data_IF_361810316959
#
_entry.id   IF_361810316959
#
_cell.length_a   1.000
_cell.length_b   1.000
_cell.length_c   1.000
_cell.angle_alpha   90.00
_cell.angle_beta   90.00
_cell.angle_gamma   90.00
#
_symmetry.space_group_name_H-M   'P 1'
#
loop_
_entity.id
_entity.type
_entity.pdbx_description
1 polymer ?
#
# COMPACT_ATOMS: atom_id res chain seq x y z
N UNK A 1 -7.54 7.63 1.67
CA UNK A 1 -7.01 6.53 1.59
C UNK A 1 -7.81 5.45 1.28
N UNK A 2 -9.00 4.94 1.68
CA UNK A 2 -9.64 3.64 1.79
C UNK A 2 -10.57 3.88 0.38
N UNK A 3 -11.26 4.45 -0.22
CA UNK A 3 -11.77 5.06 -1.55
C UNK A 3 -10.69 5.19 -2.52
N UNK A 4 -9.43 5.24 -2.23
CA UNK A 4 -8.50 4.96 -3.14
C UNK A 4 -8.00 3.84 -3.71
N UNK A 5 -8.23 2.61 -2.63
CA UNK A 5 -8.04 1.49 -2.68
C UNK A 5 -6.51 1.12 -2.47
N UNK A 6 -6.18 2.58 -1.48
CA UNK A 6 -4.44 1.71 -1.12
C UNK A 6 -4.60 1.94 0.16
N UNK A 7 -5.39 0.74 1.03
CA UNK A 7 -5.29 1.12 2.00
C UNK A 7 -5.64 -1.09 2.58
N UNK A 8 -4.73 -1.24 2.62
CA UNK A 8 -4.68 -3.12 2.99
C UNK A 8 -3.46 -3.45 3.25
N UNK A 9 -3.04 -3.87 4.63
CA UNK A 9 -1.66 -4.37 4.95
C UNK A 9 -1.51 -5.90 3.58
N UNK A 10 -2.47 -6.50 3.48
CA UNK A 10 -2.51 -8.21 3.35
C UNK A 10 -2.25 -7.71 1.78
N UNK A 11 -2.18 -6.77 1.06
CA UNK A 11 -2.14 -6.60 -0.56
C UNK A 11 -1.42 -5.71 -0.63
N UNK A 12 -0.40 -5.55 0.15
CA UNK A 12 1.00 -4.37 0.59
C UNK A 12 0.36 -3.24 0.40
N UNK A 13 -0.21 -2.42 1.07
CA UNK A 13 -1.19 -1.30 0.72
C UNK A 13 -0.35 -0.73 2.28
N UNK A 14 -1.00 0.75 2.53
CA UNK A 14 -0.67 1.13 3.79
C UNK A 14 -1.52 0.90 4.87
N UNK A 15 -1.47 0.40 6.69
CA UNK A 15 -2.49 0.62 7.27
C UNK A 15 -2.41 1.66 8.06
N UNK A 16 -3.19 1.32 8.91
CA UNK A 16 -3.35 1.96 10.31
C UNK A 16 -2.33 2.87 10.89
N UNK A 17 -1.41 1.80 11.69
CA UNK A 17 -0.05 2.22 11.94
C UNK A 17 0.64 3.13 10.81
N UNK A 18 0.99 2.28 9.65
CA UNK A 18 1.72 2.92 9.07
C UNK A 18 0.74 4.44 8.54
N UNK A 19 -0.16 4.67 8.59
CA UNK A 19 -0.92 6.49 8.07
C UNK A 19 -0.29 6.82 9.49
N UNK A 20 -0.99 6.92 10.02
CA UNK A 20 -0.97 7.02 11.53
C UNK A 20 0.84 7.49 12.14
N UNK A 21 1.78 7.04 12.05
CA UNK A 21 3.16 7.27 12.19
C UNK A 21 3.80 8.41 10.20
N UNK A 22 3.20 8.03 9.71
CA UNK A 22 3.58 8.92 8.32
C UNK A 22 2.59 10.46 9.03
N UNK A 23 1.52 10.13 9.11
CA UNK A 23 0.63 11.64 9.61
C UNK A 23 1.36 12.32 10.45
N UNK A 24 1.87 11.65 11.79
CA UNK A 24 2.55 11.97 13.24
C UNK A 24 3.79 12.50 12.51
N UNK A 25 4.58 12.31 11.90
CA UNK A 25 5.30 12.63 11.14
C UNK A 25 5.24 14.15 10.62
N UNK A 26 4.40 14.41 9.57
CA UNK A 26 4.12 15.89 9.66
C UNK A 26 3.40 16.60 10.65
N UNK A 27 2.61 16.07 11.27
CA UNK A 27 2.39 16.67 12.64
C UNK A 27 3.56 17.71 13.25
N UNK A 28 4.41 16.72 13.63
CA UNK A 28 5.44 16.92 13.98
C UNK A 28 6.20 17.88 13.48
N UNK A 29 6.80 18.41 12.01
CA UNK A 29 7.26 19.24 11.22
C UNK A 29 6.56 20.58 10.65
N UNK A 30 5.50 20.16 11.22
CA UNK A 30 4.06 21.61 10.88
C UNK A 30 3.58 21.52 12.07
N UNK A 31 3.73 21.60 13.36
CA UNK A 31 3.09 21.76 14.12
C UNK A 31 2.54 23.40 14.33
N UNK A 32 1.10 23.26 15.04
CA UNK A 32 0.50 24.12 14.96
C UNK A 32 -0.37 24.79 13.38
N UNK A 33 -0.19 23.87 12.60
CA UNK A 33 -0.89 24.17 10.90
C UNK A 33 -1.91 23.60 11.08
N UNK A 34 -2.94 24.20 10.31
CA UNK A 34 -4.10 23.41 9.99
C UNK A 34 -4.67 22.19 9.34
N UNK A 35 -5.24 21.78 9.73
CA UNK A 35 -5.55 20.28 9.17
C UNK A 35 -5.21 19.96 7.21
N UNK A 36 -6.18 20.97 6.80
CA UNK A 36 -6.13 21.41 5.21
C UNK A 36 -4.91 21.35 4.59
N UNK A 37 -3.84 22.04 5.87
CA UNK A 37 -2.41 22.25 5.21
C UNK A 37 -1.68 21.24 5.97
N UNK A 38 -2.00 20.54 6.81
CA UNK A 38 -1.48 18.82 7.13
C UNK A 38 -1.48 17.89 6.32
N UNK A 39 -2.60 17.99 5.68
CA UNK A 39 -3.20 16.90 4.58
C UNK A 39 -2.52 17.19 3.28
N UNK A 40 -2.17 18.62 3.12
CA UNK A 40 -1.41 19.02 1.43
C UNK A 40 -0.15 18.70 2.23
N UNK A 41 0.62 18.87 3.02
CA UNK A 41 1.80 18.64 3.11
C UNK A 41 2.34 17.10 2.97
N UNK A 42 1.56 16.35 3.84
CA UNK A 42 0.96 14.84 3.57
C UNK A 42 1.88 14.46 2.22
N UNK A 43 0.96 14.81 1.54
CA UNK A 43 0.51 14.45 0.12
C UNK A 43 1.90 15.02 -0.11
N UNK A 44 2.24 16.21 -0.38
CA UNK A 44 3.72 16.90 -1.08
C UNK A 44 4.84 16.15 -0.49
N UNK A 45 5.43 15.85 1.04
CA UNK A 45 6.31 15.71 1.85
C UNK A 45 6.62 13.90 1.31
N UNK A 46 5.53 13.18 1.12
CA UNK A 46 5.91 11.67 0.55
C UNK A 46 5.81 11.16 -0.66
N UNK A 47 5.24 11.79 -1.96
CA UNK A 47 5.32 12.23 -3.02
C UNK A 47 7.52 12.02 -3.11
N UNK A 48 7.83 13.86 -2.79
CA UNK A 48 9.19 13.86 -3.19
C UNK A 48 10.23 13.23 -2.02
N UNK A 49 9.96 12.51 -0.78
CA UNK A 49 10.90 11.60 0.22
C UNK A 49 11.25 10.35 -0.15
N UNK A 50 12.74 10.59 -0.55
CA UNK A 50 13.45 9.68 -0.62
C UNK A 50 13.69 8.33 0.69
N UNK A 51 12.62 7.85 -0.15
CA UNK A 51 12.56 6.26 0.46
C UNK A 51 14.00 5.18 0.19
N UNK A 52 14.82 5.86 0.31
CA UNK A 52 16.16 5.24 0.53
C UNK A 52 16.19 5.25 2.29
N UNK A 53 15.78 6.41 2.71
CA UNK A 53 15.78 6.76 3.99
C UNK A 53 14.60 5.93 4.88
N UNK A 54 14.26 5.85 6.21
CA UNK A 54 12.98 5.17 6.70
C UNK A 54 12.25 6.18 7.32
N UNK A 55 11.29 6.66 6.95
CA UNK A 55 10.38 7.51 8.24
C UNK A 55 10.51 7.04 9.88
N UNK A 56 11.52 7.68 10.06
CA UNK A 56 11.53 7.81 11.91
C UNK A 56 11.05 9.19 12.56
N UNK A 57 10.65 9.17 13.89
CA UNK A 57 10.35 9.81 14.60
C UNK A 57 11.00 9.65 15.87
N UNK A 58 12.24 10.50 15.80
CA UNK A 58 13.72 10.37 16.10
C UNK A 58 13.46 11.34 17.29
N UNK A 59 12.72 12.49 17.36
CA UNK A 59 12.48 13.49 18.48
C UNK A 59 11.29 12.24 19.89
N UNK A 60 11.56 11.19 19.59
CA UNK A 60 10.54 10.70 20.56
C UNK A 60 11.06 8.75 20.75
N UNK A 61 12.12 8.62 20.04
CA UNK A 61 13.16 7.09 19.94
C UNK A 61 14.06 7.31 21.15
N UNK A 62 13.95 6.40 22.00
CA UNK A 62 14.97 6.12 22.83
C UNK A 62 16.50 5.23 22.37
N UNK A 63 17.60 6.12 22.14
CA UNK A 63 19.38 5.68 22.10
C UNK A 63 19.22 4.17 22.01
N UNK A 64 18.12 3.41 22.06
CA UNK A 64 18.73 1.93 22.48
C UNK A 64 18.22 1.15 21.02
N UNK A 65 18.99 0.56 20.41
CA UNK A 65 18.99 -0.60 18.96
C UNK A 65 18.20 0.03 18.07
N UNK A 66 18.67 1.00 16.96
CA UNK A 66 18.11 0.91 15.98
C UNK A 66 17.65 0.03 15.03
N UNK A 67 16.46 -0.19 14.34
CA UNK A 67 16.03 -1.15 13.39
C UNK A 67 16.87 -1.08 12.33
N UNK A 68 17.73 -2.14 12.13
CA UNK A 68 18.66 -2.40 11.03
C UNK A 68 17.89 -3.31 9.30
N UNK A 69 18.55 -2.66 8.43
CA UNK A 69 17.86 -3.36 7.21
C UNK A 69 18.28 -4.36 6.83
N UNK A 70 19.73 -4.86 7.22
CA UNK A 70 19.93 -6.22 6.98
C UNK A 70 19.33 -7.17 7.73
N UNK A 71 18.96 -6.77 9.27
CA UNK A 71 18.05 -8.01 9.89
C UNK A 71 16.34 -8.05 9.42
N UNK A 72 15.88 -7.40 9.11
CA UNK A 72 14.81 -7.39 7.72
C UNK A 72 14.87 -7.76 6.71
N UNK A 73 15.61 -7.80 6.33
CA UNK A 73 16.34 -8.66 4.63
C UNK A 73 16.30 -10.07 5.45
N UNK A 74 17.31 -10.39 6.31
CA UNK A 74 17.09 -11.62 6.49
C UNK A 74 16.30 -12.67 7.20
N UNK A 75 15.19 -11.56 7.96
CA UNK A 75 13.99 -12.31 8.41
C UNK A 75 12.87 -12.57 7.34
N UNK A 76 13.28 -11.76 6.58
CA UNK A 76 12.16 -11.89 5.15
C UNK A 76 12.74 -12.82 3.83
N UNK A 77 14.05 -13.35 3.83
CA UNK A 77 14.48 -14.18 3.29
C UNK A 77 14.15 -15.42 4.17
N UNK A 78 14.16 -15.77 5.30
CA UNK A 78 13.76 -16.84 6.10
C UNK A 78 11.99 -17.15 5.84
N UNK A 79 11.18 -16.09 5.62
CA UNK A 79 9.66 -16.67 5.36
C UNK A 79 10.08 -17.80 4.19
N UNK A 80 11.16 -17.50 3.29
CA UNK A 80 10.70 -18.50 1.93
C UNK A 80 12.00 -19.55 2.21
N UNK A 81 13.12 -19.35 3.52
CA UNK A 81 14.02 -20.84 3.34
C UNK A 81 13.94 -21.94 3.22
N UNK A 82 12.45 -21.88 3.98
CA UNK A 82 12.32 -24.06 4.09
C UNK A 82 11.79 -24.35 2.55
N UNK A 83 11.13 -23.25 1.15
CA UNK A 83 11.26 -23.50 0.40
C UNK A 83 12.28 -23.50 -1.16
N UNK A 84 13.61 -22.83 -0.06
CA UNK A 84 14.88 -22.37 -0.97
C UNK A 84 15.31 -23.68 -2.08
N UNK A 85 15.45 -24.62 -1.37
CA UNK A 85 16.43 -25.52 -2.01
C UNK A 85 15.46 -26.45 -2.75
N UNK A 86 13.86 -26.41 -3.42
CA UNK A 86 13.63 -27.27 -3.90
C UNK A 86 12.92 -25.64 -5.26
N UNK A 87 13.35 -24.34 -5.47
CA UNK A 87 13.25 -23.31 -5.92
C UNK A 87 14.31 -23.42 -7.30
N UNK A 88 13.51 -23.59 -8.20
CA UNK A 88 14.68 -22.72 -9.41
C UNK A 88 15.55 -22.00 -9.12
N UNK A 89 16.56 -21.34 -10.34
CA UNK A 89 17.14 -20.30 -10.00
C UNK A 89 16.42 -18.99 -10.48
N UNK A 90 15.24 -18.27 -10.89
CA UNK A 90 14.09 -17.93 -11.49
C UNK A 90 13.91 -17.37 -10.17
N UNK A 91 13.50 -18.59 -9.21
CA UNK A 91 12.39 -18.31 -8.86
C UNK A 91 13.17 -17.76 -7.20
N UNK A 92 14.16 -18.03 -7.11
CA UNK A 92 15.25 -17.49 -6.31
C UNK A 92 15.68 -15.99 -6.01
N UNK A 93 15.74 -15.50 -7.47
CA UNK A 93 16.02 -14.25 -7.80
C UNK A 93 14.90 -13.35 -7.48
N UNK A 94 13.66 -14.00 -7.89
CA UNK A 94 12.37 -13.25 -7.42
C UNK A 94 12.22 -13.10 -6.28
N UNK A 95 12.24 -13.81 -5.82
CA UNK A 95 12.58 -14.02 -4.25
C UNK A 95 13.31 -12.97 -3.34
N UNK A 96 14.48 -13.17 -3.67
CA UNK A 96 15.72 -11.96 -3.18
C UNK A 96 15.31 -10.81 -3.38
N UNK A 97 14.78 -10.09 -4.61
CA UNK A 97 14.19 -8.97 -5.16
C UNK A 97 12.80 -8.39 -3.96
N UNK A 98 12.07 -9.56 -3.94
CA UNK A 98 11.08 -9.36 -2.70
C UNK A 98 11.83 -9.52 -1.06
N UNK A 99 13.14 -9.26 -0.97
CA UNK A 99 13.33 -9.32 0.36
C UNK A 99 13.42 -7.74 0.55
N UNK A 100 13.62 -6.91 -0.33
CA UNK A 100 14.22 -5.20 -0.19
C UNK A 100 13.13 -4.65 0.57
N UNK A 101 13.25 -3.93 1.44
CA UNK A 101 12.13 -3.11 1.70
C UNK A 101 11.79 -1.76 1.21
N UNK A 102 10.71 -1.57 0.69
CA UNK A 102 10.51 -0.47 -0.57
C UNK A 102 10.38 0.96 0.53
N UNK A 103 9.26 0.97 0.93
CA UNK A 103 8.84 1.97 1.82
C UNK A 103 8.81 1.67 3.60
N UNK A 104 9.92 2.34 4.27
CA UNK A 104 9.71 2.02 5.61
C UNK A 104 9.43 2.77 6.97
N UNK A 105 8.70 2.75 7.21
CA UNK A 105 8.09 3.49 8.22
C UNK A 105 8.05 2.69 9.64
N UNK A 106 8.97 3.23 10.47
CA UNK A 106 9.32 2.66 12.00
C UNK A 106 8.22 2.79 12.96
N UNK A 107 7.82 2.03 13.55
CA UNK A 107 7.44 2.10 15.30
C UNK A 107 8.31 2.62 15.92
N UNK A 108 6.96 3.76 17.11
CA UNK A 108 8.10 4.49 18.14
C UNK A 108 8.00 3.73 19.28
N UNK A 109 8.12 2.36 19.45
CA UNK A 109 8.33 1.64 20.56
C UNK A 109 9.18 1.14 20.51
N UNK A 110 10.40 0.75 21.05
CA UNK A 110 11.19 -0.58 21.28
C UNK A 110 10.89 -2.10 21.29
N UNK A 111 11.30 -2.88 20.49
CA UNK A 111 12.06 -2.61 19.54
C UNK A 111 10.89 -2.15 18.29
N UNK A 112 12.04 -0.91 17.46
CA UNK A 112 11.46 -0.74 16.41
C UNK A 112 11.35 -1.51 15.11
N UNK A 113 10.28 -1.56 14.77
CA UNK A 113 9.67 -2.69 13.33
C UNK A 113 8.91 -1.09 12.45
N UNK A 114 9.19 -2.34 11.28
CA UNK A 114 8.86 -1.41 9.76
C UNK A 114 6.97 -1.77 10.01
N UNK A 115 6.46 -0.95 9.80
CA UNK A 115 5.06 -1.08 9.93
C UNK A 115 4.38 -1.27 8.14
N UNK A 116 5.03 -0.88 7.40
CA UNK A 116 4.72 -0.51 5.80
C UNK A 116 5.80 -2.11 5.40
N UNK A 117 6.33 -3.20 5.84
CA UNK A 117 6.83 -3.92 5.44
C UNK A 117 6.45 -5.41 4.19
N UNK A 118 5.05 -5.11 4.10
CA UNK A 118 4.37 -5.64 2.82
C UNK A 118 4.15 -5.03 1.66
N UNK A 119 4.53 -3.49 1.60
CA UNK A 119 5.06 -2.68 0.38
C UNK A 119 5.43 -3.20 -0.52
N UNK A 120 5.17 -3.26 -2.07
CA UNK A 120 6.01 -4.21 -3.20
C UNK A 120 6.00 -3.16 -4.02
N UNK A 121 7.12 -2.76 -5.03
CA UNK A 121 7.04 -2.07 -6.04
C UNK A 121 5.64 -1.41 -6.88
N UNK A 122 4.98 -2.13 -6.98
CA UNK A 122 3.32 -1.95 -8.06
C UNK A 122 2.56 -1.51 -6.79
N UNK A 123 2.43 -1.52 -5.42
CA UNK A 123 1.79 -1.10 -4.21
C UNK A 123 2.39 0.59 -4.10
N UNK A 124 3.86 0.59 -3.81
CA UNK A 124 4.83 1.70 -3.91
C UNK A 124 4.13 2.99 -5.13
N UNK A 125 4.17 2.30 -6.06
CA UNK A 125 3.84 3.27 -7.23
C UNK A 125 2.47 3.31 -7.52
N UNK A 126 1.35 2.63 -7.05
CA UNK A 126 0.31 3.19 -6.72
C UNK A 126 -0.36 4.01 -5.93
N UNK A 127 0.32 4.02 -4.83
CA UNK A 127 0.31 5.20 -3.43
C UNK A 127 0.88 6.40 -4.09
N UNK A 128 1.96 6.44 -5.00
CA UNK A 128 2.70 7.76 -5.32
C UNK A 128 1.69 8.33 -6.08
N UNK A 129 1.29 7.35 -6.52
CA UNK A 129 0.21 8.45 -8.38
C UNK A 129 -0.70 8.89 -7.56
N UNK A 130 -1.56 8.02 -6.63
CA UNK A 130 -2.75 8.36 -6.15
C UNK A 130 -2.52 9.69 -5.16
N UNK A 131 -1.34 9.63 -4.77
CA UNK A 131 -0.88 11.52 -3.87
C UNK A 131 -0.78 12.08 -4.97
N UNK A 132 0.12 11.88 -6.12
CA UNK A 132 0.19 12.78 -7.36
C UNK A 132 -0.96 13.78 -7.73
N UNK A 133 -2.05 12.52 -7.82
CA UNK A 133 -3.26 12.71 -8.70
C UNK A 133 -3.91 13.59 -7.36
N UNK A 134 -3.66 13.59 -6.08
CA UNK A 134 -4.46 14.41 -5.09
C UNK A 134 -3.94 15.98 -5.10
N UNK A 135 -2.67 15.69 -5.22
CA UNK A 135 -2.20 17.35 -5.58
C UNK A 135 -2.49 17.91 -6.88
N UNK A 136 -2.54 17.20 -7.84
CA UNK A 136 -2.31 17.53 -9.06
C UNK A 136 -4.30 18.63 -9.24
N UNK A 137 -5.03 17.46 -8.65
CA UNK A 137 -6.40 18.27 -8.31
C UNK A 137 -6.69 19.43 -7.44
N UNK A 138 -5.67 19.16 -6.49
CA UNK A 138 -5.55 20.80 -5.15
C UNK A 138 -4.87 21.80 -6.39
N UNK A 139 -4.01 21.80 -6.86
CA UNK A 139 -3.36 22.94 -7.75
C UNK A 139 -3.65 23.50 -8.78
N UNK A 140 -4.47 22.46 -9.56
CA UNK A 140 -5.43 23.33 -10.55
C UNK A 140 -6.74 23.59 -9.69
N UNK A 141 -7.13 23.42 -9.00
CA UNK A 141 -8.01 24.34 -7.97
C UNK A 141 -7.73 25.72 -7.73
N UNK A 142 -6.86 25.72 -6.96
CA UNK A 142 -5.92 26.67 -6.61
C UNK A 142 -5.66 28.39 -7.68
N UNK A 143 -5.52 27.50 -8.78
CA UNK A 143 -5.24 28.70 -10.27
C UNK A 143 -6.51 29.07 -10.59
N UNK A 144 -7.67 28.86 -10.00
CA UNK A 144 -8.95 29.44 -11.14
C UNK A 144 -9.52 31.04 -9.74
N UNK A 145 -10.19 31.39 -10.14
CA UNK A 145 -10.47 32.99 -9.74
C UNK A 145 -11.51 32.52 -8.27
N UNK A 146 -12.42 31.33 -8.36
CA UNK A 146 -12.71 30.96 -6.71
C UNK A 146 -12.52 30.24 -6.26
N UNK A 147 -11.00 30.32 -6.05
CA UNK A 147 -9.89 29.18 -5.27
C UNK A 147 -10.30 28.68 -4.04
N UNK A 148 -10.94 29.17 -3.15
CA UNK A 148 -11.60 28.70 -1.67
C UNK A 148 -12.88 27.90 -2.20
N UNK A 149 -13.30 28.09 -2.60
CA UNK A 149 -14.73 27.02 -3.06
C UNK A 149 -14.16 25.84 -4.11
N UNK A 150 -13.71 26.08 -5.52
CA UNK A 150 -13.02 25.04 -6.18
C UNK A 150 -11.83 24.19 -5.33
N UNK A 151 -11.21 24.80 -4.27
CA UNK A 151 -10.27 23.98 -3.18
C UNK A 151 -11.22 22.99 -2.55
N UNK A 152 -12.46 23.30 -1.72
CA UNK A 152 -13.23 22.41 -1.32
C UNK A 152 -14.10 21.43 -2.52
N UNK A 153 -14.20 21.64 -2.80
CA UNK A 153 -14.51 20.81 -4.50
C UNK A 153 -13.29 19.78 -4.91
N UNK A 154 -12.57 20.08 -5.22
CA UNK A 154 -11.19 19.39 -5.32
C UNK A 154 -11.22 18.34 -4.34
N UNK A 155 -10.90 18.74 -2.86
CA UNK A 155 -10.49 17.93 -1.86
C UNK A 155 -11.96 16.74 -1.44
N UNK A 156 -13.22 17.17 -1.61
CA UNK A 156 -14.62 16.03 -1.85
C UNK A 156 -14.30 15.44 -2.78
N UNK A 157 -13.74 15.91 -4.35
CA UNK A 157 -13.58 14.64 -5.51
C UNK A 157 -12.90 14.16 -5.23
N UNK A 158 -11.16 14.43 -4.51
CA UNK A 158 -10.50 13.48 -4.37
C UNK A 158 -10.29 12.23 -3.24
N UNK A 159 -11.14 12.76 -2.38
CA UNK A 159 -11.85 12.01 -0.87
C UNK A 159 -12.78 10.83 -1.65
N UNK A 160 -13.45 11.44 -2.32
CA UNK A 160 -14.83 10.12 -2.56
C UNK A 160 -13.75 9.06 -3.32
N UNK A 161 -12.95 9.85 -4.27
CA UNK A 161 -12.03 8.50 -4.73
C UNK A 161 -12.53 7.92 -6.00
N UNK A 162 -12.19 7.35 -7.03
CA UNK A 162 -13.10 6.71 -7.87
C UNK A 162 -13.24 5.48 -8.30
N UNK A 163 -14.32 4.81 -8.97
CA UNK A 163 -14.70 3.26 -8.90
C UNK A 163 -13.64 2.76 -9.07
N UNK A 164 -13.07 1.12 -8.88
CA UNK A 164 -11.77 0.74 -9.29
C UNK A 164 -11.66 -0.02 -10.41
N UNK A 165 -12.97 -0.49 -10.89
CA UNK A 165 -13.27 -0.62 -12.68
C UNK A 165 -13.47 0.17 -13.35
N UNK A 166 -12.96 1.26 -13.08
CA UNK A 166 -12.41 2.96 -14.08
C UNK A 166 -11.47 2.99 -13.76
N UNK A 167 -10.48 2.83 -13.07
CA UNK A 167 -8.96 2.75 -12.97
C UNK A 167 -8.36 2.00 -14.00
N UNK A 168 -8.52 0.89 -14.40
CA UNK A 168 -7.78 -0.09 -15.33
C UNK A 168 -8.70 -0.60 -16.37
N UNK A 169 -7.92 -0.52 -17.44
CA UNK A 169 -8.17 -1.02 -18.82
C UNK A 169 -8.40 -3.58 -18.97
N UNK A 170 -7.86 -3.74 -18.07
CA UNK A 170 -7.42 -5.28 -17.91
C UNK A 170 -7.51 -5.40 -16.24
N UNK A 171 -8.22 -6.57 -16.12
CA UNK A 171 -8.58 -7.18 -14.78
C UNK A 171 -8.15 -8.77 -14.57
N UNK A 172 -8.19 -9.41 -13.52
CA UNK A 172 -7.66 -10.28 -13.07
C UNK A 172 -8.57 -10.72 -11.90
N UNK A 173 -9.91 -11.92 -12.23
CA UNK A 173 -10.90 -11.97 -11.23
C UNK A 173 -10.66 -13.05 -10.58
N UNK A 174 -10.30 -13.54 -8.98
CA UNK A 174 -9.59 -14.53 -8.29
C UNK A 174 -11.45 -14.75 -7.78
N UNK A 175 -12.15 -16.20 -7.95
CA UNK A 175 -13.03 -16.54 -7.06
C UNK A 175 -12.42 -17.80 -6.24
N UNK A 176 -13.37 -17.26 -4.62
CA UNK A 176 -12.79 -18.35 -4.24
C UNK A 176 -14.11 -19.27 -3.50
N UNK A 177 -15.17 -20.28 -3.93
CA UNK A 177 -16.19 -20.71 -3.67
C UNK A 177 -16.63 -21.51 -2.77
N UNK A 178 -17.46 -21.54 -1.50
CA UNK A 178 -17.54 -22.30 -1.17
C UNK A 178 -18.96 -23.03 -0.86
N UNK A 179 -19.68 -24.09 -1.21
CA UNK A 179 -20.50 -24.42 -1.59
C UNK A 179 -21.41 -24.70 -0.33
N UNK A 180 -20.98 -24.98 1.12
CA UNK A 180 -21.90 -24.77 2.36
C UNK A 180 -21.78 -23.50 3.10
N UNK A 181 -21.34 -22.60 2.75
CA UNK A 181 -20.54 -21.62 3.23
C UNK A 181 -20.01 -22.13 5.06
N UNK A 182 -19.46 -22.72 4.65
CA UNK A 182 -18.69 -23.42 6.37
C UNK A 182 -17.56 -22.40 6.65
N UNK A 183 -17.43 -22.67 8.45
CA UNK A 183 -16.17 -22.00 8.40
C UNK A 183 -14.60 -22.77 8.13
N UNK A 184 -14.86 -23.89 7.50
CA UNK A 184 -13.56 -24.04 6.73
C UNK A 184 -13.38 -23.26 5.26
N UNK A 185 -14.65 -23.37 4.88
CA UNK A 185 -14.13 -22.70 3.36
C UNK A 185 -14.06 -21.11 3.52
N UNK A 186 -14.54 -20.46 4.77
CA UNK A 186 -14.67 -19.48 4.73
C UNK A 186 -12.71 -18.88 5.38
N UNK A 187 -12.45 -19.67 6.12
CA UNK A 187 -11.14 -20.07 6.26
C UNK A 187 -10.09 -19.97 5.47
N UNK A 188 -10.52 -21.28 4.42
CA UNK A 188 -9.37 -21.71 3.16
C UNK A 188 -9.71 -20.29 1.89
N UNK A 189 -10.52 -19.23 1.61
CA UNK A 189 -11.13 -18.28 1.35
C UNK A 189 -9.95 -16.94 1.77
N UNK A 190 -10.02 -17.21 3.23
CA UNK A 190 -8.98 -16.51 4.17
C UNK A 190 -7.04 -16.81 3.52
N UNK A 191 -6.95 -18.11 3.64
CA UNK A 191 -6.01 -18.71 3.24
C UNK A 191 -5.53 -18.01 1.83
N UNK A 192 -6.39 -18.26 0.90
CA UNK A 192 -6.17 -18.25 -0.10
C UNK A 192 -5.61 -16.59 -0.68
N UNK A 193 -6.58 -15.71 0.03
CA UNK A 193 -6.11 -14.48 0.10
C UNK A 193 -4.87 -13.60 0.75
N UNK A 194 -4.38 -14.22 1.50
CA UNK A 194 -3.34 -14.23 2.30
C UNK A 194 -2.05 -14.56 1.38
N UNK A 195 -2.38 -15.50 0.16
CA UNK A 195 -0.98 -16.14 -0.98
C UNK A 195 -0.95 -15.33 -1.70
N UNK A 196 -1.94 -14.48 -2.76
CA UNK A 196 -2.26 -13.89 -3.83
C UNK A 196 -1.19 -12.71 -3.90
N UNK A 197 -1.03 -11.69 -2.64
CA UNK A 197 0.76 -11.05 -2.52
C UNK A 197 1.66 -11.75 -2.70
N UNK A 198 2.03 -12.45 -2.46
CA UNK A 198 3.42 -14.01 -1.89
C UNK A 198 3.45 -14.49 -3.53
N UNK A 199 2.79 -15.04 -3.81
CA UNK A 199 2.44 -16.33 -5.04
C UNK A 199 2.13 -15.98 -6.22
N UNK A 200 1.59 -14.50 -6.47
CA UNK A 200 0.87 -14.07 -7.66
C UNK A 200 1.62 -12.87 -7.90
N UNK A 201 1.14 -11.98 -7.20
CA UNK A 201 1.48 -10.02 -7.42
C UNK A 201 2.94 -10.62 -7.83
N UNK A 202 4.10 -10.75 -6.70
CA UNK A 202 5.37 -11.07 -6.77
C UNK A 202 5.93 -11.94 -8.52
N UNK A 203 5.45 -12.62 -8.39
CA UNK A 203 5.14 -13.47 -9.77
C UNK A 203 4.92 -12.71 -11.28
N UNK A 204 3.84 -12.06 -11.10
CA UNK A 204 3.60 -10.83 -11.83
C UNK A 204 4.69 -9.85 -12.15
N UNK A 205 4.74 -9.32 -11.34
CA UNK A 205 6.07 -8.25 -11.12
C UNK A 205 7.05 -8.01 -12.04
N UNK A 206 7.45 -9.43 -11.64
CA UNK A 206 8.77 -10.52 -12.16
C UNK A 206 9.02 -11.00 -13.78
N UNK A 207 8.12 -11.61 -14.26
CA UNK A 207 7.83 -12.44 -15.01
C UNK A 207 7.47 -11.62 -16.60
N UNK A 208 6.62 -10.72 -16.44
CA UNK A 208 6.16 -10.15 -17.51
C UNK A 208 6.32 -8.61 -17.87
N UNK A 209 7.23 -8.90 -18.35
CA UNK A 209 7.65 -7.44 -19.16
C UNK A 209 6.80 -6.11 -19.23
N UNK A 210 5.67 -6.58 -19.72
CA UNK A 210 4.50 -6.18 -20.29
C UNK A 210 3.43 -5.67 -19.38
N UNK A 211 3.59 -5.85 -17.86
CA UNK A 211 2.86 -5.52 -16.70
C UNK A 211 3.31 -4.16 -15.96
N UNK A 212 2.88 -3.12 -15.82
CA UNK A 212 3.54 -1.69 -15.41
C UNK A 212 3.53 -2.20 -13.56
N UNK A 213 2.02 -2.57 -13.69
CA UNK A 213 1.82 -3.12 -11.84
C UNK A 213 1.00 -3.42 -11.73
N UNK A 214 0.42 -3.98 -10.49
CA UNK A 214 -0.75 -4.84 -10.31
C UNK A 214 -1.32 -4.45 -8.72
N UNK A 215 -2.62 -3.91 -8.84
CA UNK A 215 -3.94 -3.54 -7.75
C UNK A 215 -4.31 -4.78 -7.13
N UNK A 216 -4.21 -5.04 -6.39
CA UNK A 216 -5.09 -6.40 -5.67
C UNK A 216 -6.14 -5.77 -4.71
N UNK A 217 -7.42 -6.07 -4.95
CA UNK A 217 -8.22 -5.33 -3.33
C UNK A 217 -9.71 -7.04 -3.23
N UNK A 218 -9.81 -6.78 -1.99
CA UNK A 218 -11.04 -7.53 -1.87
C UNK A 218 -12.42 -6.92 -1.74
N UNK A 219 -12.44 -5.85 -1.70
CA UNK A 219 -13.48 -5.02 -1.65
C UNK A 219 -14.52 -5.43 -2.42
N UNK A 220 -15.70 -5.66 -1.99
CA UNK A 220 -17.49 -5.92 -2.68
C UNK A 220 -17.53 -5.20 -3.63
N UNK A 221 -17.32 -3.87 -3.64
CA UNK A 221 -17.87 -3.20 -4.05
C UNK A 221 -17.01 -2.71 -5.65
N UNK A 222 -15.99 -3.07 -5.64
CA UNK A 222 -15.15 -3.48 -7.05
C UNK A 222 -15.14 -4.69 -7.72
N UNK A 223 -16.55 -5.49 -7.61
CA UNK A 223 -17.29 -6.52 -8.29
C UNK A 223 -18.33 -6.15 -9.42
N UNK A 224 -17.90 -6.94 -10.34
CA UNK A 224 -18.99 -6.54 -11.26
C UNK A 224 -20.39 -6.87 -11.11
N UNK A 225 -21.49 -6.13 -11.25
CA UNK A 225 -22.94 -6.45 -10.74
C UNK A 225 -23.12 -7.86 -11.15
N UNK A 226 -22.76 -8.34 -12.24
CA UNK A 226 -23.60 -9.76 -12.89
C UNK A 226 -22.76 -11.08 -11.94
N UNK A 227 -21.88 -10.37 -11.39
CA UNK A 227 -20.64 -11.39 -10.69
C UNK A 227 -21.37 -11.59 -9.27
N UNK A 228 -21.89 -10.38 -8.62
CA UNK A 228 -22.69 -10.58 -7.63
C UNK A 228 -23.95 -11.16 -7.54
N UNK A 229 -24.24 -10.79 -8.48
CA UNK A 229 -25.76 -11.69 -8.73
C UNK A 229 -25.81 -13.20 -9.28
N UNK A 230 -24.85 -13.57 -9.33
CA UNK A 230 -24.40 -15.13 -9.79
C UNK A 230 -23.95 -15.79 -8.66
N UNK A 231 -23.29 -15.37 -7.66
CA UNK A 231 -22.49 -15.90 -6.86
C UNK A 231 -22.78 -15.13 -5.40
N UNK A 232 -23.57 -14.65 -5.25
CA UNK A 232 -23.77 -14.37 -3.74
C UNK A 232 -25.38 -15.29 -3.67
#
# INVERSE_FOLDING_TARGET
>A
MTHHFIYSSQFGFLNGATLNLLILKIVLLYFDSSQIYLLQKFLETFIEWDWKFPVKLEELTQKSQSWKEETEINFRKNQYLSKYNNYSNEERIRLEKHTNPIMVVLTLGYPEQNCSYNVNNSTRKIILKEFENGIDLLNNAKNTNDGNENLKQAWKTWLNGSKFLEKYKHFLFILCIDKFHSKEGENYCRFIESRIRLELIFTIEEDQKQIDYTHATSKENCLPKIFLEKYR
#
